data_IF_451834372413
#
_entry.id   IF_451834372413
#
_cell.length_a   1.000
_cell.length_b   1.000
_cell.length_c   1.000
_cell.angle_alpha   90.00
_cell.angle_beta   90.00
_cell.angle_gamma   90.00
#
_symmetry.space_group_name_H-M   'P 1'
#
loop_
_entity.id
_entity.type
_entity.pdbx_description
1 polymer ?
#
# COMPACT_ATOMS: atom_id res chain seq x y z
N UNK A 1 -69.03 -44.46 -6.35
CA UNK A 1 -69.32 -45.16 -4.83
C UNK A 1 -67.99 -45.73 -4.37
N UNK A 2 -66.95 -45.69 -2.84
CA UNK A 2 -66.21 -46.09 -2.46
C UNK A 2 -66.34 -47.38 -2.42
N UNK A 3 -65.52 -48.69 -2.50
CA UNK A 3 -64.59 -49.23 -1.57
C UNK A 3 -63.26 -49.47 -1.73
N UNK A 4 -62.45 -49.25 -1.10
CA UNK A 4 -61.63 -50.01 0.26
C UNK A 4 -60.40 -51.23 -0.19
N UNK A 5 -59.23 -51.03 0.12
CA UNK A 5 -58.26 -51.91 1.00
C UNK A 5 -57.59 -53.18 0.44
N UNK A 6 -56.53 -53.29 1.09
CA UNK A 6 -55.64 -54.61 1.00
C UNK A 6 -54.95 -54.76 -0.18
N UNK A 7 -53.69 -55.27 -0.05
CA UNK A 7 -52.52 -56.14 0.89
C UNK A 7 -51.31 -56.32 0.09
N UNK A 8 -50.49 -55.69 0.88
CA UNK A 8 -48.64 -57.09 0.94
C UNK A 8 -48.21 -57.05 -0.83
N UNK A 9 -46.78 -56.83 -0.39
CA UNK A 9 -45.88 -58.18 0.08
C UNK A 9 -44.59 -56.93 -0.24
N UNK A 10 -43.87 -57.02 1.37
CA UNK A 10 -42.25 -58.01 1.47
C UNK A 10 -41.37 -57.36 0.56
N UNK A 11 -40.18 -56.95 0.25
CA UNK A 11 -39.15 -56.73 -0.03
C UNK A 11 -37.71 -56.19 0.61
N UNK A 12 -37.51 -57.33 1.59
CA UNK A 12 -35.94 -56.60 2.55
C UNK A 12 -34.90 -57.02 1.60
N UNK A 13 -33.90 -56.36 1.86
CA UNK A 13 -32.51 -56.08 1.58
C UNK A 13 -31.76 -54.64 1.54
N UNK A 14 -31.53 -54.42 2.90
CA UNK A 14 -29.51 -54.62 2.95
C UNK A 14 -28.76 -53.88 1.82
N UNK A 15 -27.83 -53.00 2.60
CA UNK A 15 -26.92 -52.79 2.93
C UNK A 15 -26.06 -51.17 2.99
N UNK A 16 -25.23 -51.26 4.79
CA UNK A 16 -24.99 -50.35 4.96
C UNK A 16 -23.81 -49.26 4.33
N UNK A 17 -24.32 -47.77 4.39
CA UNK A 17 -23.40 -46.61 4.41
C UNK A 17 -23.28 -46.83 5.77
N UNK A 18 -22.21 -46.61 6.52
CA UNK A 18 -21.97 -45.97 7.63
C UNK A 18 -21.87 -44.50 7.29
N UNK A 19 -22.96 -43.78 7.58
CA UNK A 19 -22.75 -42.64 7.54
C UNK A 19 -22.52 -41.93 9.18
N UNK A 20 -20.97 -41.44 8.91
CA UNK A 20 -20.54 -40.59 10.06
C UNK A 20 -21.46 -39.65 10.30
N UNK A 21 -22.35 -39.90 11.19
CA UNK A 21 -22.71 -38.66 11.75
C UNK A 21 -21.37 -37.57 12.64
N UNK A 22 -20.74 -36.76 11.60
CA UNK A 22 -20.14 -35.77 12.76
C UNK A 22 -21.60 -34.99 12.97
N UNK A 23 -21.33 -34.64 14.30
CA UNK A 23 -22.50 -33.72 15.08
C UNK A 23 -22.00 -31.98 14.83
N UNK A 24 -23.24 -32.00 14.02
CA UNK A 24 -23.40 -30.49 13.85
C UNK A 24 -23.00 -29.38 14.62
N UNK A 25 -22.04 -29.61 15.07
CA UNK A 25 -21.44 -28.55 15.98
C UNK A 25 -21.82 -27.24 14.99
N UNK A 26 -23.13 -26.60 15.44
CA UNK A 26 -22.76 -24.88 15.24
C UNK A 26 -22.04 -24.41 16.50
N UNK A 27 -21.29 -24.11 15.68
CA UNK A 27 -20.28 -22.85 16.01
C UNK A 27 -21.10 -21.59 15.75
N UNK A 28 -22.01 -21.33 16.92
CA UNK A 28 -21.89 -20.00 16.92
C UNK A 28 -20.73 -19.08 17.41
N UNK A 29 -19.66 -19.23 16.35
CA UNK A 29 -18.89 -18.20 16.34
C UNK A 29 -19.31 -17.36 15.65
N UNK A 30 -19.69 -16.35 16.37
CA UNK A 30 -20.06 -15.16 15.56
C UNK A 30 -18.57 -14.64 15.75
N UNK A 31 -17.96 -14.97 14.22
CA UNK A 31 -16.18 -14.18 13.76
C UNK A 31 -16.60 -12.95 14.16
N UNK A 32 -15.87 -12.79 14.82
CA UNK A 32 -15.39 -11.21 15.10
C UNK A 32 -15.30 -10.50 14.29
N UNK A 33 -16.44 -9.92 13.46
CA UNK A 33 -15.93 -8.76 12.58
C UNK A 33 -14.98 -8.15 13.17
N UNK A 34 -13.61 -8.09 12.48
CA UNK A 34 -12.83 -7.45 12.48
C UNK A 34 -13.40 -5.62 13.15
N UNK A 35 -13.34 -5.97 14.38
CA UNK A 35 -13.82 -4.22 14.83
C UNK A 35 -12.41 -3.67 14.52
N UNK A 36 -12.48 -3.21 13.41
CA UNK A 36 -11.20 -1.76 13.10
C UNK A 36 -11.09 -1.35 14.23
N UNK A 37 -9.60 -1.94 15.21
CA UNK A 37 -9.13 -1.11 15.99
C UNK A 37 -8.97 0.23 15.62
N UNK A 38 -9.54 1.41 16.17
CA UNK A 38 -9.31 2.69 15.84
C UNK A 38 -8.09 2.43 16.92
N UNK A 39 -6.63 3.08 16.07
CA UNK A 39 -5.93 3.22 17.27
C UNK A 39 -6.52 4.42 18.16
N UNK A 40 -5.98 5.47 16.84
CA UNK A 40 -6.11 6.72 16.69
C UNK A 40 -7.39 7.32 18.01
N UNK A 41 -7.64 8.08 18.51
CA UNK A 41 -9.12 8.90 19.01
C UNK A 41 -9.95 9.72 18.00
N UNK A 42 -11.04 10.00 18.23
CA UNK A 42 -11.91 10.70 17.20
C UNK A 42 -11.38 12.42 17.49
N UNK A 43 -10.72 12.56 18.35
CA UNK A 43 -10.29 13.77 18.47
C UNK A 43 -8.73 13.92 17.49
N UNK A 44 -8.03 13.11 18.33
CA UNK A 44 -6.66 13.54 16.92
C UNK A 44 -6.89 13.25 15.38
N UNK A 45 -7.71 11.92 15.12
CA UNK A 45 -8.17 11.79 13.73
C UNK A 45 -8.64 13.26 13.08
N UNK A 46 -9.78 13.60 14.06
CA UNK A 46 -10.40 15.02 13.31
C UNK A 46 -9.20 16.17 13.29
N UNK A 47 -8.36 16.23 13.89
CA UNK A 47 -7.34 17.29 14.30
C UNK A 47 -6.32 17.11 12.69
N UNK A 48 -6.08 15.78 12.68
CA UNK A 48 -5.29 15.45 11.44
C UNK A 48 -6.36 15.72 10.06
N UNK A 49 -7.68 15.63 10.05
CA UNK A 49 -8.07 15.45 8.58
C UNK A 49 -8.25 17.40 8.86
N UNK A 50 -8.55 17.83 9.61
CA UNK A 50 -8.76 19.56 9.60
C UNK A 50 -7.29 19.81 9.58
N UNK A 51 -6.21 19.83 9.82
CA UNK A 51 -4.74 20.49 9.16
C UNK A 51 -4.65 19.81 7.80
N UNK A 52 -4.73 18.59 7.25
CA UNK A 52 -4.71 18.22 5.83
C UNK A 52 -5.56 19.10 5.14
N UNK A 53 -6.93 19.31 5.70
CA UNK A 53 -7.97 20.35 5.04
C UNK A 53 -7.81 21.89 4.93
N UNK A 54 -6.53 21.97 5.49
CA UNK A 54 -6.48 23.73 5.62
C UNK A 54 -5.12 23.87 4.70
N UNK A 55 -4.27 22.59 4.80
CA UNK A 55 -2.97 22.49 3.60
C UNK A 55 -3.42 22.70 2.15
N UNK A 56 -4.94 22.04 1.63
CA UNK A 56 -5.19 21.69 0.60
C UNK A 56 -6.36 22.97 0.24
N UNK A 57 -6.23 24.01 1.47
CA UNK A 57 -7.67 24.94 1.01
C UNK A 57 -7.51 25.52 -0.73
N UNK A 58 -6.66 25.87 -1.25
CA UNK A 58 -6.69 26.15 -2.83
C UNK A 58 -6.51 24.93 -3.53
N UNK A 59 -6.89 23.54 -3.40
CA UNK A 59 -6.96 21.96 -3.64
C UNK A 59 -5.40 22.16 -4.85
N UNK A 60 -4.28 22.75 -4.25
CA UNK A 60 -3.06 22.41 -4.82
C UNK A 60 -2.50 21.89 -3.58
N UNK A 61 -1.65 20.96 -3.62
CA UNK A 61 -0.77 20.35 -2.64
C UNK A 61 0.88 20.90 -3.71
N UNK A 62 1.52 21.83 -2.63
CA UNK A 62 2.76 22.07 -3.07
C UNK A 62 4.02 20.90 -2.32
N UNK A 63 4.95 21.00 -2.69
CA UNK A 63 5.82 19.96 -1.83
C UNK A 63 6.23 20.59 -0.24
N UNK A 64 5.72 21.70 0.13
CA UNK A 64 6.03 22.37 1.36
C UNK A 64 4.66 21.58 1.97
N UNK A 65 3.72 21.66 1.40
CA UNK A 65 2.34 21.08 2.36
C UNK A 65 2.93 19.42 2.47
N UNK A 66 3.40 18.82 1.46
CA UNK A 66 3.48 17.44 2.23
C UNK A 66 4.11 17.47 2.62
N UNK A 67 5.59 18.15 3.19
CA UNK A 67 6.84 17.80 3.89
C UNK A 67 6.02 18.73 5.11
N UNK A 68 5.03 19.37 5.58
CA UNK A 68 4.33 19.86 6.40
C UNK A 68 3.52 18.66 6.95
N UNK A 69 2.69 17.60 6.11
CA UNK A 69 2.28 16.87 6.34
C UNK A 69 2.77 15.49 7.02
N UNK A 70 4.09 15.50 6.28
CA UNK A 70 5.02 14.13 6.94
C UNK A 70 5.20 14.79 8.39
N UNK A 71 5.43 16.31 8.73
CA UNK A 71 5.77 16.57 10.17
C UNK A 71 4.65 16.25 11.05
N UNK A 72 3.62 16.19 10.92
CA UNK A 72 1.98 16.34 11.46
C UNK A 72 1.64 14.63 11.55
N UNK A 73 2.37 13.46 10.54
CA UNK A 73 2.64 12.12 10.50
C UNK A 73 3.39 11.65 11.83
N UNK A 74 4.85 12.35 11.55
CA UNK A 74 5.81 12.35 12.51
C UNK A 74 5.79 12.38 14.20
N UNK A 75 4.64 13.52 14.45
CA UNK A 75 3.91 14.26 15.51
C UNK A 75 3.33 12.82 15.95
N UNK A 76 2.09 12.92 15.39
CA UNK A 76 1.07 11.81 15.37
C UNK A 76 2.18 10.26 16.20
N UNK A 77 3.15 9.53 15.11
CA UNK A 77 3.76 8.70 15.65
C UNK A 77 4.27 8.66 16.96
N UNK A 78 4.92 9.61 17.18
CA UNK A 78 5.77 10.30 18.52
C UNK A 78 5.01 10.26 19.55
N UNK A 79 3.27 10.44 19.49
CA UNK A 79 2.45 10.64 20.68
C UNK A 79 2.28 9.33 21.11
N UNK A 80 2.75 7.80 20.36
CA UNK A 80 2.39 6.52 20.13
C UNK A 80 3.90 6.11 20.45
N UNK A 81 5.01 6.55 20.62
CA UNK A 81 6.43 5.34 20.97
C UNK A 81 6.77 5.15 19.47
N UNK A 82 6.10 5.50 18.37
CA UNK A 82 6.85 5.46 17.25
C UNK A 82 7.63 6.31 16.50
N UNK A 83 8.76 5.90 15.77
CA UNK A 83 9.56 6.72 15.45
C UNK A 83 9.31 6.67 13.85
N UNK A 84 9.24 7.96 13.56
CA UNK A 84 8.80 8.26 11.78
C UNK A 84 10.77 8.14 10.86
N UNK A 85 11.02 7.02 10.44
CA UNK A 85 12.33 7.01 9.68
C UNK A 85 12.00 7.64 7.74
N UNK A 86 12.73 8.60 7.66
CA UNK A 86 12.42 9.36 6.85
C UNK A 86 13.43 9.76 5.95
N UNK A 87 13.76 8.83 4.69
CA UNK A 87 14.82 9.11 4.22
C UNK A 87 14.67 9.82 2.80
N UNK A 88 14.11 10.62 2.67
CA UNK A 88 13.65 11.57 1.53
C UNK A 88 13.04 11.52 0.62
N UNK A 89 13.10 11.74 -0.16
CA UNK A 89 12.18 11.91 -1.98
C UNK A 89 12.48 10.87 -2.12
N UNK A 90 11.56 10.27 -2.80
CA UNK A 90 12.21 8.96 -3.98
C UNK A 90 12.26 9.51 -5.11
N UNK A 91 13.81 8.70 -5.29
CA UNK A 91 14.64 9.48 -6.50
C UNK A 91 14.57 8.66 -7.97
N UNK A 92 13.04 8.04 -7.94
CA UNK A 92 12.55 7.65 -9.16
C UNK A 92 11.49 8.75 -9.66
N UNK A 93 10.67 9.08 -8.77
CA UNK A 93 9.67 9.52 -9.00
C UNK A 93 9.67 11.76 -8.74
N UNK A 94 10.21 11.43 -7.82
CA UNK A 94 9.78 12.51 -6.74
C UNK A 94 9.02 13.38 -6.49
N UNK A 95 7.83 12.55 -6.57
CA UNK A 95 6.37 12.53 -6.11
C UNK A 95 5.79 11.96 -4.74
N UNK A 96 7.12 11.47 -4.09
CA UNK A 96 6.59 10.95 -2.84
C UNK A 96 7.75 10.53 -1.48
N UNK A 97 7.80 10.57 -0.64
CA UNK A 97 8.83 10.40 0.27
C UNK A 97 8.77 9.05 0.82
N UNK A 98 10.02 8.11 1.49
CA UNK A 98 10.65 7.12 1.86
C UNK A 98 10.31 7.69 3.11
N UNK A 99 9.34 6.90 3.73
CA UNK A 99 8.78 6.64 4.80
C UNK A 99 8.40 5.07 5.62
N UNK A 100 9.28 4.97 7.04
CA UNK A 100 9.27 3.89 7.86
C UNK A 100 8.63 3.76 8.96
N UNK A 101 7.88 2.80 9.17
CA UNK A 101 7.86 3.03 10.97
C UNK A 101 8.75 2.13 11.72
N UNK A 102 8.86 2.78 12.86
CA UNK A 102 9.97 1.90 13.81
C UNK A 102 9.89 1.54 15.28
N UNK A 103 9.15 0.85 15.53
CA UNK A 103 9.03 0.91 16.98
C UNK A 103 9.90 -0.40 17.96
N UNK A 104 10.75 -0.34 18.44
CA UNK A 104 11.32 -1.23 18.67
C UNK A 104 10.74 -1.47 20.10
N UNK A 105 10.19 -2.95 20.10
CA UNK A 105 10.06 -3.67 21.37
C UNK A 105 8.19 -3.94 21.21
N UNK A 106 7.80 -3.43 19.84
CA UNK A 106 6.27 -3.43 20.15
C UNK A 106 6.15 -4.35 18.64
N UNK A 107 4.50 -4.88 19.15
CA UNK A 107 4.17 -5.98 17.55
C UNK A 107 3.84 -5.46 16.09
N UNK A 108 4.49 -6.07 15.18
CA UNK A 108 4.14 -5.04 14.17
C UNK A 108 2.85 -4.65 13.98
N UNK A 109 1.63 -5.60 13.79
CA UNK A 109 -0.04 -4.96 13.74
C UNK A 109 0.10 -3.89 14.86
N UNK A 110 0.43 -3.44 15.59
CA UNK A 110 0.63 -2.42 16.67
C UNK A 110 1.12 -0.97 15.73
N UNK A 111 2.32 -1.25 15.26
CA UNK A 111 3.14 -0.29 14.66
C UNK A 111 1.96 -0.03 13.05
N UNK A 112 1.57 -1.33 12.70
CA UNK A 112 1.00 -0.80 11.28
C UNK A 112 0.02 -0.32 11.51
N UNK A 113 -0.82 -0.71 12.62
CA UNK A 113 -2.61 -0.09 12.93
C UNK A 113 -2.00 1.60 12.95
N UNK A 114 -1.39 1.86 14.12
CA UNK A 114 -0.86 3.68 14.33
C UNK A 114 -0.42 4.01 12.92
N UNK A 115 0.26 3.27 12.47
CA UNK A 115 1.05 3.82 11.18
C UNK A 115 0.07 4.17 10.44
N UNK A 116 -1.34 3.15 9.73
CA UNK A 116 -2.15 3.97 8.42
C UNK A 116 -3.08 4.26 9.58
N UNK A 117 -3.65 4.74 10.17
CA UNK A 117 -4.31 5.43 11.19
C UNK A 117 -3.68 7.03 11.20
N UNK A 118 -2.33 7.49 11.70
CA UNK A 118 -2.14 8.48 11.63
C UNK A 118 -1.80 9.09 10.47
N UNK A 119 -1.08 7.86 9.28
CA UNK A 119 -1.16 8.18 7.91
C UNK A 119 -2.55 8.80 7.32
N UNK A 120 -3.30 8.09 7.69
CA UNK A 120 -4.56 8.73 6.68
C UNK A 120 -5.22 9.88 7.23
N UNK A 121 -4.97 10.19 8.61
CA UNK A 121 -5.02 11.46 9.17
C UNK A 121 -4.76 12.72 9.06
N UNK A 122 -3.28 12.71 8.80
CA UNK A 122 -2.12 13.64 8.03
C UNK A 122 -1.47 13.77 6.94
N UNK A 123 -1.67 12.33 6.41
CA UNK A 123 -0.41 12.61 5.09
C UNK A 123 -1.54 12.37 4.30
N UNK A 124 -2.15 11.31 4.01
CA UNK A 124 -2.95 10.84 3.02
C UNK A 124 -3.80 11.45 1.81
N UNK A 125 -4.49 12.96 1.77
CA UNK A 125 -5.00 13.54 1.10
C UNK A 125 -4.12 14.52 0.67
N UNK A 126 -2.45 15.03 1.41
CA UNK A 126 -2.28 15.82 0.90
C UNK A 126 -1.33 15.10 -0.17
N UNK A 127 -0.61 13.92 0.18
CA UNK A 127 0.00 13.06 -0.63
C UNK A 127 -0.60 12.78 -1.92
N UNK A 128 -1.71 12.12 -1.91
CA UNK A 128 -2.58 11.93 -2.91
C UNK A 128 -2.74 13.49 -4.09
N UNK A 129 -2.98 14.20 -3.56
CA UNK A 129 -3.08 15.88 -4.52
C UNK A 129 -1.88 16.36 -4.98
N UNK A 130 -0.39 15.99 -4.12
CA UNK A 130 0.68 16.33 -4.93
C UNK A 130 1.17 15.38 -6.11
N UNK A 131 1.05 14.27 -5.75
CA UNK A 131 0.94 12.92 -7.03
C UNK A 131 0.08 13.55 -8.33
N UNK A 132 -0.93 13.84 -7.77
CA UNK A 132 -1.74 14.23 -9.37
C UNK A 132 -1.36 15.78 -9.69
N UNK A 133 -0.91 16.29 -8.95
CA UNK A 133 -0.55 17.54 -9.35
C UNK A 133 1.25 18.03 -9.78
N UNK A 134 2.00 16.85 -9.32
CA UNK A 134 3.35 16.80 -9.87
C UNK A 134 3.64 16.03 -10.83
N UNK A 135 4.70 16.62 -11.71
CA UNK A 135 4.75 15.55 -12.68
C UNK A 135 6.13 14.96 -12.15
N UNK A 136 5.80 13.34 -12.42
CA UNK A 136 6.60 12.50 -11.97
C UNK A 136 8.54 12.36 -12.86
N UNK A 137 9.13 13.22 -11.78
CA UNK A 137 10.53 13.40 -12.81
C UNK A 137 11.57 12.47 -11.64
N UNK A 138 12.30 11.80 -12.48
CA UNK A 138 14.05 11.25 -11.80
C UNK A 138 14.90 11.64 -11.62
N UNK A 139 15.80 11.52 -10.25
CA UNK A 139 16.74 12.09 -9.96
C UNK A 139 17.67 11.81 -11.11
N UNK A 140 18.47 13.30 -11.41
CA UNK A 140 19.42 13.32 -12.49
C UNK A 140 20.15 12.63 -13.10
N UNK A 141 20.94 12.10 -11.27
CA UNK A 141 22.04 11.12 -11.27
C UNK A 141 21.71 9.60 -12.12
N UNK A 142 20.04 9.50 -10.79
CA UNK A 142 19.73 8.06 -11.65
C UNK A 142 19.36 8.01 -12.65
N UNK A 143 18.63 9.17 -13.72
CA UNK A 143 18.65 9.30 -14.68
C UNK A 143 19.33 8.98 -15.83
N UNK A 144 20.94 9.41 -15.67
CA UNK A 144 21.94 9.45 -16.34
C UNK A 144 22.42 8.01 -16.29
N UNK A 145 22.66 7.52 -15.05
CA UNK A 145 22.99 5.75 -15.03
C UNK A 145 21.89 4.95 -15.45
N UNK A 146 20.81 5.10 -15.61
CA UNK A 146 19.65 4.39 -16.51
C UNK A 146 19.84 4.20 -17.76
N UNK A 147 20.21 5.78 -18.48
CA UNK A 147 20.04 5.38 -19.98
C UNK A 147 21.82 4.98 -20.13
N UNK A 148 22.16 5.20 -19.78
CA UNK A 148 24.08 4.46 -19.52
C UNK A 148 23.63 2.78 -19.72
N UNK A 149 22.89 2.39 -18.69
CA UNK A 149 22.28 0.80 -18.30
C UNK A 149 22.00 0.42 -20.00
N UNK A 150 20.84 1.40 -20.61
CA UNK A 150 19.72 1.01 -21.67
C UNK A 150 20.77 1.31 -22.99
N UNK A 151 21.44 2.33 -23.01
CA UNK A 151 22.64 1.93 -24.22
C UNK A 151 23.14 0.85 -24.10
N UNK A 152 23.80 0.70 -23.63
CA UNK A 152 24.58 -0.53 -23.30
C UNK A 152 24.03 -1.54 -23.40
N UNK A 153 22.57 -1.71 -23.11
CA UNK A 153 21.33 -3.20 -23.82
C UNK A 153 21.23 -2.94 -24.84
N UNK A 154 21.44 -1.85 -26.04
CA UNK A 154 21.10 -1.77 -26.80
C UNK A 154 19.58 -1.09 -27.53
N UNK A 155 19.26 -0.31 -26.36
CA UNK A 155 17.92 -0.05 -26.18
C UNK A 155 18.09 1.62 -26.47
N UNK A 156 17.37 2.12 -27.53
CA UNK A 156 17.84 3.74 -27.82
C UNK A 156 16.17 4.71 -26.92
N UNK A 157 17.27 5.65 -26.09
CA UNK A 157 16.27 6.37 -26.13
C UNK A 157 16.27 8.05 -26.48
N UNK A 158 15.53 8.73 -26.09
CA UNK A 158 15.53 9.73 -27.42
C UNK A 158 16.13 11.37 -26.29
N UNK A 159 16.59 10.69 -25.02
CA UNK A 159 17.57 11.86 -24.04
C UNK A 159 16.49 12.90 -23.99
N UNK A 160 15.07 13.22 -24.11
CA UNK A 160 14.24 14.18 -23.30
C UNK A 160 13.06 13.56 -21.94
N UNK A 161 13.50 12.01 -22.09
CA UNK A 161 12.74 11.51 -20.86
C UNK A 161 13.22 11.58 -19.53
N UNK A 162 12.08 12.51 -18.70
CA UNK A 162 12.04 13.24 -17.30
C UNK A 162 12.10 12.24 -16.42
N UNK A 163 11.32 10.83 -16.68
CA UNK A 163 11.01 9.94 -15.26
C UNK A 163 10.83 8.68 -15.96
N UNK A 164 10.37 7.72 -15.35
CA UNK A 164 9.89 6.53 -15.40
C UNK A 164 8.75 6.30 -16.44
N UNK A 165 7.57 6.91 -16.54
CA UNK A 165 7.01 7.13 -17.71
C UNK A 165 7.09 7.30 -18.80
N UNK A 166 7.92 8.31 -18.98
CA UNK A 166 8.23 8.68 -20.35
C UNK A 166 9.71 7.56 -21.04
N UNK A 167 10.41 6.93 -20.08
CA UNK A 167 11.14 5.94 -20.11
C UNK A 167 10.71 4.44 -20.96
N UNK A 168 9.22 3.95 -19.94
CA UNK A 168 8.25 2.57 -20.60
C UNK A 168 8.01 3.48 -22.08
N UNK A 169 7.61 4.42 -21.70
CA UNK A 169 6.86 4.97 -23.44
C UNK A 169 7.81 4.82 -24.20
N UNK A 170 9.21 5.14 -24.29
CA UNK A 170 10.10 5.05 -24.96
C UNK A 170 10.71 3.83 -25.80
N UNK A 171 10.36 2.55 -24.88
CA UNK A 171 10.58 1.10 -25.20
C UNK A 171 9.20 0.08 -24.76
N UNK A 172 9.74 -1.07 -25.63
CA UNK A 172 8.74 -2.12 -25.61
C UNK A 172 8.84 -3.12 -24.36
N UNK A 173 10.45 -2.61 -24.01
CA UNK A 173 11.50 -3.46 -23.01
C UNK A 173 11.10 -2.82 -21.52
N UNK A 174 9.76 -3.40 -21.03
CA UNK A 174 9.53 -2.40 -19.73
C UNK A 174 10.64 -3.57 -18.95
N UNK A 175 10.55 -4.19 -18.67
CA UNK A 175 11.56 -5.04 -18.13
C UNK A 175 12.93 -4.76 -18.01
N UNK A 176 13.30 -4.28 -18.80
CA UNK A 176 15.22 -3.35 -18.78
C UNK A 176 15.21 -2.08 -18.39
N UNK A 177 14.01 -1.44 -18.55
CA UNK A 177 14.24 -0.67 -17.93
C UNK A 177 14.01 -0.43 -16.89
N UNK A 178 13.47 -0.84 -16.36
CA UNK A 178 12.97 -1.12 -14.71
C UNK A 178 14.20 -1.72 -13.90
N UNK A 179 14.80 -3.10 -14.24
CA UNK A 179 16.09 -3.77 -13.98
C UNK A 179 17.42 -2.33 -14.38
N UNK A 180 17.51 -1.60 -15.04
CA UNK A 180 18.56 -0.40 -15.77
C UNK A 180 18.01 0.66 -13.80
N UNK A 181 16.89 1.25 -13.91
CA UNK A 181 16.79 1.99 -12.79
C UNK A 181 16.79 1.10 -11.59
N UNK A 182 16.48 -0.07 -11.52
CA UNK A 182 16.59 -0.69 -9.88
C UNK A 182 18.00 -1.08 -9.62
N UNK A 183 19.06 -0.87 -10.93
CA UNK A 183 20.77 -0.74 -11.09
C UNK A 183 21.24 0.44 -10.53
N UNK A 184 20.94 1.08 -10.73
CA UNK A 184 21.16 2.95 -10.48
C UNK A 184 20.97 3.29 -9.33
N UNK A 185 19.64 2.77 -8.76
CA UNK A 185 18.99 3.11 -7.58
C UNK A 185 19.89 1.90 -6.18
N UNK A 186 20.53 1.32 -6.68
CA UNK A 186 20.92 -0.02 -6.21
C UNK A 186 22.79 0.70 -5.66
N UNK A 187 23.33 1.36 -6.52
CA UNK A 187 24.72 2.36 -6.76
C UNK A 187 24.58 3.45 -6.06
N UNK A 188 23.29 4.05 -6.45
CA UNK A 188 23.46 5.66 -5.33
C UNK A 188 22.73 5.26 -4.09
N UNK A 189 21.77 4.53 -4.32
CA UNK A 189 21.06 4.45 -2.62
C UNK A 189 21.67 3.48 -2.07
N UNK A 190 22.56 2.61 -1.76
CA UNK A 190 23.42 1.37 -0.85
C UNK A 190 22.01 1.09 0.46
N UNK A 191 21.35 0.52 0.47
CA UNK A 191 20.95 0.28 1.66
C UNK A 191 19.44 0.57 2.14
N UNK A 192 19.01 1.40 1.29
CA UNK A 192 17.94 2.17 1.22
C UNK A 192 17.27 1.58 0.43
N UNK A 193 15.90 0.61 0.87
CA UNK A 193 14.68 -0.11 0.38
C UNK A 193 13.71 1.35 -0.22
N UNK A 194 14.29 1.74 -1.99
CA UNK A 194 13.52 2.91 -2.77
C UNK A 194 12.63 1.81 -3.39
N UNK A 195 11.45 2.22 -3.48
CA UNK A 195 10.30 1.65 -4.76
C UNK A 195 10.61 2.04 -5.52
N UNK A 196 10.83 1.02 -6.86
CA UNK A 196 11.12 1.02 -8.80
C UNK A 196 9.35 0.61 -8.62
N UNK A 197 8.55 1.11 -8.30
CA UNK A 197 6.75 1.36 -9.08
C UNK A 197 6.54 2.39 -9.34
N UNK A 198 5.62 2.24 -10.49
CA UNK A 198 4.96 3.62 -11.38
C UNK A 198 3.54 2.90 -11.43
#
# INVERSE_FOLDING_TARGET
>A
MRPLRRMLVAGMLLLGLAGCAEPDRKVDGEVPTAQSQQYLSQHERAEGLAAQQRLLADRVASRQDYEASVDGLQRCLSTHGISLVNEGWNPVDQTSMMLWYRAPGKPDEYVAGYGDDCQSAYLSAVADEYRKSTESIMAPELMTLTRNCLTAKGIEVRGTEKGMPDLLASSDRHESVTTCVESGVNKLYPGIPVPVGW
#
